data_IF_900852201195
#
_entry.id   IF_900852201195
#
_cell.length_a   1.000
_cell.length_b   1.000
_cell.length_c   1.000
_cell.angle_alpha   90.00
_cell.angle_beta   90.00
_cell.angle_gamma   90.00
#
_symmetry.space_group_name_H-M   'P 1'
#
loop_
_entity.id
_entity.type
_entity.pdbx_description
1 polymer ?
#
# COMPACT_ATOMS: atom_id res chain seq x y z
N UNK A 1 4.58 -9.16 -12.56
CA UNK A 1 3.73 -8.38 -13.59
C UNK A 1 2.65 -7.34 -12.90
N UNK A 2 2.38 -7.90 -11.83
CA UNK A 2 1.38 -7.22 -11.05
C UNK A 2 1.73 -6.11 -10.23
N UNK A 3 3.10 -5.36 -10.03
CA UNK A 3 3.66 -4.42 -9.39
C UNK A 3 3.01 -3.25 -10.65
N UNK A 4 3.75 -3.71 -11.58
CA UNK A 4 3.31 -3.01 -13.20
C UNK A 4 1.73 -2.07 -13.21
N UNK A 5 1.00 -3.18 -13.29
CA UNK A 5 -0.57 -3.44 -12.96
C UNK A 5 -0.84 -2.45 -11.83
N UNK A 6 -0.29 -2.61 -10.29
CA UNK A 6 -0.72 -1.74 -9.16
C UNK A 6 -0.15 0.41 -9.62
N UNK A 7 0.74 0.18 -10.04
CA UNK A 7 1.91 1.57 -10.41
C UNK A 7 0.36 2.21 -11.45
N UNK A 8 0.31 1.74 -12.63
CA UNK A 8 -0.83 1.78 -13.05
C UNK A 8 -1.70 2.07 -12.97
N UNK A 9 -2.52 1.43 -11.92
CA UNK A 9 -4.01 1.70 -12.05
C UNK A 9 -4.36 2.91 -10.62
N UNK A 10 -2.78 3.21 -10.10
CA UNK A 10 -2.83 3.99 -8.88
C UNK A 10 -2.72 5.51 -9.55
N UNK A 11 -1.87 5.61 -10.90
CA UNK A 11 -1.68 6.72 -11.40
C UNK A 11 -2.94 6.85 -12.22
N UNK A 12 -4.04 5.73 -13.08
CA UNK A 12 -4.81 6.49 -13.62
C UNK A 12 -5.90 6.49 -12.28
N UNK A 13 -6.03 6.35 -11.27
CA UNK A 13 -7.68 6.03 -9.90
C UNK A 13 -6.85 7.50 -9.56
N UNK A 14 -5.64 7.91 -9.82
CA UNK A 14 -5.24 9.26 -8.85
C UNK A 14 -6.45 10.41 -8.98
N UNK A 15 -6.66 10.74 -10.34
CA UNK A 15 -7.17 11.52 -11.08
C UNK A 15 -8.49 11.60 -10.74
N UNK A 16 -9.00 10.40 -9.71
CA UNK A 16 -10.43 10.23 -9.13
C UNK A 16 -10.58 10.31 -7.68
N UNK A 17 -9.48 10.00 -7.09
CA UNK A 17 -9.43 9.97 -5.66
C UNK A 17 -10.03 11.17 -4.48
N UNK A 18 -9.97 12.46 -5.03
CA UNK A 18 -9.59 13.44 -4.52
C UNK A 18 -11.49 14.14 -5.05
N UNK A 19 -11.60 13.71 -5.87
CA UNK A 19 -12.48 14.47 -7.31
C UNK A 19 -13.75 13.21 -7.94
N UNK A 20 -14.14 12.80 -7.24
CA UNK A 20 -14.71 11.39 -7.67
C UNK A 20 -16.06 12.42 -7.64
N UNK A 21 -16.99 12.09 -8.40
CA UNK A 21 -18.46 12.58 -8.92
C UNK A 21 -19.46 11.74 -7.81
N UNK A 22 -20.35 12.22 -6.99
CA UNK A 22 -21.56 11.62 -6.01
C UNK A 22 -22.03 10.57 -6.53
N UNK A 23 -22.28 11.11 -8.12
CA UNK A 23 -22.86 9.40 -9.04
C UNK A 23 -21.75 9.21 -10.38
N UNK A 24 -20.87 8.46 -9.63
CA UNK A 24 -20.10 8.13 -10.64
C UNK A 24 -20.94 6.35 -11.35
N UNK A 25 -20.97 6.65 -12.51
CA UNK A 25 -21.26 5.33 -13.14
C UNK A 25 -19.53 4.87 -13.61
N UNK A 26 -19.17 3.66 -12.96
CA UNK A 26 -17.96 3.00 -13.34
C UNK A 26 -17.70 2.84 -14.68
N UNK A 27 -19.22 2.07 -15.31
CA UNK A 27 -18.96 1.68 -16.61
C UNK A 27 -18.76 2.86 -17.84
N UNK A 28 -18.59 4.43 -17.54
CA UNK A 28 -18.72 5.32 -18.29
C UNK A 28 -17.77 6.11 -17.88
N UNK A 29 -16.46 5.62 -17.06
CA UNK A 29 -15.48 6.41 -16.58
C UNK A 29 -14.49 6.78 -17.56
N UNK A 30 -14.25 7.68 -18.26
CA UNK A 30 -13.20 7.45 -19.13
C UNK A 30 -11.63 7.24 -18.22
N UNK A 31 -10.35 6.30 -18.78
CA UNK A 31 -9.34 6.04 -17.63
C UNK A 31 -8.12 7.04 -17.86
N UNK A 32 -8.52 8.04 -19.34
CA UNK A 32 -8.30 9.24 -18.99
C UNK A 32 -8.88 10.86 -19.21
N UNK A 33 -9.37 11.38 -17.89
CA UNK A 33 -10.49 12.61 -18.02
C UNK A 33 -9.70 13.43 -18.30
N UNK A 34 -8.50 13.97 -18.60
CA UNK A 34 -7.89 15.09 -18.90
C UNK A 34 -7.42 15.64 -17.60
N UNK A 35 -8.00 15.57 -16.21
CA UNK A 35 -7.33 15.52 -14.96
C UNK A 35 -6.05 15.76 -14.64
N UNK A 36 -5.11 16.22 -14.00
CA UNK A 36 -3.59 15.96 -13.46
C UNK A 36 -3.72 14.55 -13.06
N UNK A 37 -2.72 13.65 -13.23
CA UNK A 37 -2.42 12.00 -13.05
C UNK A 37 -1.21 11.74 -12.07
N UNK A 38 -0.81 11.80 -11.08
CA UNK A 38 0.67 11.57 -11.03
C UNK A 38 0.35 10.14 -10.07
N UNK A 39 1.31 9.60 -9.79
CA UNK A 39 1.71 8.19 -8.35
C UNK A 39 1.31 8.74 -6.91
N UNK A 40 0.89 8.30 -6.21
CA UNK A 40 0.37 8.45 -5.03
C UNK A 40 1.34 7.51 -3.97
N UNK A 41 1.07 7.44 -2.83
CA UNK A 41 1.56 6.42 -1.66
C UNK A 41 1.35 5.01 -1.79
N UNK A 42 0.18 4.55 -2.28
CA UNK A 42 0.45 3.30 -3.19
C UNK A 42 1.32 2.96 -3.93
N UNK A 43 1.50 3.68 -4.49
CA UNK A 43 2.99 3.44 -5.69
C UNK A 43 4.29 3.48 -5.08
N UNK A 44 4.06 4.32 -3.62
CA UNK A 44 5.44 4.44 -3.24
C UNK A 44 5.78 3.80 -2.16
N UNK A 45 4.55 2.94 -1.41
CA UNK A 45 4.75 1.88 -0.78
C UNK A 45 5.02 0.45 -1.19
N UNK A 46 4.28 -0.08 -2.69
CA UNK A 46 4.20 -0.85 -3.38
C UNK A 46 5.77 -1.34 -3.58
N UNK A 47 6.37 -0.08 -3.89
CA UNK A 47 8.03 -0.22 -4.28
C UNK A 47 8.63 -0.25 -3.20
N UNK A 48 8.19 0.40 -2.12
CA UNK A 48 9.03 0.48 -1.05
C UNK A 48 9.09 -1.57 0.07
N UNK A 49 8.08 -2.02 -0.19
CA UNK A 49 7.69 -3.63 -0.12
C UNK A 49 8.47 -4.17 -0.93
N UNK A 50 8.51 -3.63 -2.19
CA UNK A 50 9.18 -4.82 -3.28
C UNK A 50 11.06 -4.54 -3.11
N UNK A 51 11.31 -3.16 -2.80
CA UNK A 51 12.23 -2.86 -2.40
C UNK A 51 12.80 -4.02 -1.08
N UNK A 52 12.57 -4.12 0.14
CA UNK A 52 12.55 -4.56 1.32
C UNK A 52 12.42 -6.25 1.02
N UNK A 53 11.92 -6.53 0.17
CA UNK A 53 11.79 -8.50 -0.01
C UNK A 53 12.72 -8.25 -0.69
N UNK A 54 13.43 -7.60 -2.03
CA UNK A 54 14.29 -8.12 -2.98
C UNK A 54 15.69 -8.05 -2.46
N UNK A 55 16.03 -7.09 -1.43
CA UNK A 55 17.07 -6.62 -0.71
C UNK A 55 17.44 -7.25 0.36
N UNK A 56 16.51 -8.14 0.75
CA UNK A 56 16.04 -8.94 2.09
C UNK A 56 16.57 -7.80 3.45
N UNK A 57 15.68 -6.72 3.30
CA UNK A 57 15.88 -5.52 4.16
C UNK A 57 14.37 -5.35 5.37
N UNK A 58 14.90 -4.70 6.40
CA UNK A 58 13.38 -4.50 6.98
C UNK A 58 12.44 -3.88 6.50
N UNK A 59 11.20 -3.99 6.77
CA UNK A 59 9.97 -3.79 6.29
C UNK A 59 9.98 -2.34 6.44
N UNK A 60 9.76 -2.08 7.94
CA UNK A 60 9.76 -0.95 8.61
C UNK A 60 10.68 0.11 8.37
N UNK A 61 12.10 -0.03 8.36
CA UNK A 61 12.96 0.57 8.06
C UNK A 61 13.22 1.37 6.54
N UNK A 62 12.82 0.37 5.75
CA UNK A 62 12.45 0.84 4.08
C UNK A 62 11.24 1.55 3.78
N UNK A 63 10.60 1.13 4.27
CA UNK A 63 9.06 2.27 4.08
C UNK A 63 9.21 3.21 5.01
N UNK A 64 10.11 3.51 5.74
CA UNK A 64 10.19 5.01 6.25
C UNK A 64 11.60 5.77 5.40
N UNK A 65 12.25 5.10 5.20
CA UNK A 65 13.28 5.53 4.29
C UNK A 65 12.82 5.77 2.96
N UNK A 66 11.77 5.64 2.49
CA UNK A 66 11.13 5.34 0.90
C UNK A 66 10.56 6.44 1.32
N UNK A 67 9.31 6.15 2.29
CA UNK A 67 8.54 7.32 2.59
C UNK A 67 8.78 8.93 3.01
N UNK A 68 9.99 9.26 3.58
CA UNK A 68 10.72 10.18 3.95
C UNK A 68 11.76 10.88 2.92
N UNK A 69 11.65 10.33 2.04
CA UNK A 69 12.07 10.55 -0.11
C UNK A 69 11.48 11.21 -0.64
N UNK A 70 9.99 10.52 -0.27
CA UNK A 70 8.96 10.69 -1.33
C UNK A 70 7.67 11.37 -0.30
N UNK A 71 7.87 12.39 0.62
CA UNK A 71 6.83 13.29 1.40
C UNK A 71 5.49 13.78 1.14
N UNK A 72 5.61 14.04 -0.62
CA UNK A 72 4.38 14.23 -1.11
C UNK A 72 3.18 13.69 -1.96
N UNK A 73 3.24 12.29 -1.36
CA UNK A 73 2.57 11.27 -2.25
C UNK A 73 0.95 11.08 -1.73
N UNK A 74 0.56 11.82 -1.13
CA UNK A 74 -0.86 11.83 -0.26
C UNK A 74 -1.05 10.82 0.55
N UNK A 75 0.03 10.51 1.83
CA UNK A 75 -0.12 9.20 2.76
C UNK A 75 -0.83 9.60 3.24
N UNK A 76 -2.01 9.28 3.71
CA UNK A 76 -3.24 9.43 5.03
C UNK A 76 -2.37 10.16 6.34
N UNK A 77 -2.59 10.88 7.10
CA UNK A 77 -2.06 11.88 8.03
C UNK A 77 -1.63 11.02 9.38
N UNK A 78 -2.46 9.83 10.04
CA UNK A 78 -1.85 8.83 10.44
C UNK A 78 -0.22 8.08 10.11
N UNK A 79 -0.60 8.23 8.82
CA UNK A 79 0.36 7.25 8.13
C UNK A 79 1.67 7.92 8.11
N UNK A 80 1.16 9.43 7.49
CA UNK A 80 2.62 10.22 7.52
C UNK A 80 3.09 10.42 8.69
N UNK A 81 2.33 10.63 9.89
CA UNK A 81 2.75 11.24 11.64
C UNK A 81 3.56 9.71 11.68
N UNK A 82 3.86 8.40 11.13
CA UNK A 82 4.34 7.33 11.23
C UNK A 82 5.90 7.31 10.41
N UNK A 83 5.72 7.32 9.23
CA UNK A 83 6.82 7.70 9.11
C UNK A 83 7.94 8.45 9.06
N UNK A 84 7.37 10.05 9.59
CA UNK A 84 7.91 11.07 10.08
C UNK A 84 8.40 11.45 11.38
N UNK A 85 7.32 10.32 12.42
CA UNK A 85 7.86 10.09 13.56
C UNK A 85 9.27 9.40 14.01
N UNK A 86 9.69 9.72 15.54
CA UNK A 86 10.83 8.54 15.78
C UNK A 86 10.47 7.29 15.86
N UNK A 87 8.73 6.84 16.23
CA UNK A 87 7.99 5.82 16.77
C UNK A 87 7.52 5.26 15.65
N UNK A 88 7.83 3.71 15.53
CA UNK A 88 7.11 2.89 14.05
C UNK A 88 6.63 1.42 14.42
N UNK A 89 6.00 1.92 15.37
CA UNK A 89 4.91 0.53 15.79
C UNK A 89 3.74 0.44 15.68
N UNK A 90 2.98 -0.46 15.01
CA UNK A 90 1.79 -0.88 14.62
C UNK A 90 0.69 0.18 15.43
N UNK A 91 -0.39 0.47 14.61
CA UNK A 91 -0.36 1.57 15.25
C UNK A 91 -2.85 1.47 14.78
N UNK A 92 -2.65 0.16 14.21
CA UNK A 92 -4.33 -0.13 14.25
C UNK A 92 -5.11 0.52 13.30
N UNK A 93 -4.13 0.77 11.81
CA UNK A 93 -4.72 1.80 10.81
C UNK A 93 -6.09 1.31 10.65
N UNK A 94 -6.86 2.01 9.95
CA UNK A 94 -8.36 1.63 9.26
C UNK A 94 -8.24 2.01 7.70
N UNK A 95 -6.91 2.20 7.13
CA UNK A 95 -6.59 2.86 6.01
C UNK A 95 -6.69 1.43 4.85
N UNK A 96 -6.65 1.36 3.70
CA UNK A 96 -6.30 0.63 2.48
C UNK A 96 -4.93 0.07 2.78
N UNK A 97 -4.12 0.65 3.40
CA UNK A 97 -2.33 0.57 3.36
C UNK A 97 -2.21 -0.85 3.33
N UNK A 98 -2.70 -2.20 4.01
CA UNK A 98 -2.52 -3.63 4.41
C UNK A 98 -2.42 -3.85 3.24
N UNK A 99 -3.44 -3.50 1.80
CA UNK A 99 -3.86 -4.37 1.04
C UNK A 99 -2.96 -3.47 -0.29
N UNK A 100 -2.68 -2.35 -0.51
CA UNK A 100 -2.13 -1.40 -1.71
C UNK A 100 -0.90 -1.99 -1.78
N UNK A 101 -0.46 -2.02 -0.93
CA UNK A 101 1.24 -2.55 -0.61
C UNK A 101 1.62 -3.92 -1.19
N UNK A 102 0.95 -5.39 -1.75
CA UNK A 102 1.35 -6.25 -1.31
C UNK A 102 1.23 -7.05 -2.90
N UNK A 103 1.38 -6.28 -3.88
CA UNK A 103 1.29 -6.36 -4.91
C UNK A 103 2.52 -7.21 -5.60
N UNK A 104 3.36 -7.22 -5.18
CA UNK A 104 4.89 -7.93 -5.37
C UNK A 104 5.02 -9.20 -4.69
N UNK A 105 4.50 -9.22 -3.46
CA UNK A 105 4.01 -10.39 -3.21
C UNK A 105 3.97 -11.77 -3.36
N UNK A 106 2.19 -11.11 -4.49
CA UNK A 106 1.66 -12.27 -5.39
C UNK A 106 2.54 -12.31 -6.76
N UNK A 107 3.69 -11.85 -6.78
CA UNK A 107 4.45 -11.75 -7.83
C UNK A 107 5.74 -12.89 -7.38
N UNK A 108 6.01 -12.23 -6.60
CA UNK A 108 7.39 -12.85 -6.24
C UNK A 108 7.39 -14.93 -5.50
N UNK A 109 6.63 -14.92 -5.29
CA UNK A 109 6.01 -15.83 -4.10
C UNK A 109 4.92 -16.88 -4.28
N UNK A 110 5.38 -18.03 -5.03
CA UNK A 110 4.16 -19.03 -5.81
C UNK A 110 3.28 -20.02 -4.43
N UNK A 111 4.09 -20.26 -3.84
CA UNK A 111 3.57 -20.86 -2.29
C UNK A 111 2.64 -20.19 -1.86
N UNK A 112 1.44 -20.22 -1.72
CA UNK A 112 0.09 -20.17 -1.17
C UNK A 112 0.37 -19.86 0.36
N UNK A 113 0.81 -20.63 1.22
CA UNK A 113 1.29 -20.53 2.90
C UNK A 113 2.21 -19.48 2.83
N UNK A 114 3.36 -19.77 2.24
CA UNK A 114 4.09 -17.93 2.07
C UNK A 114 3.58 -16.92 1.83
N UNK A 115 2.81 -16.69 0.60
CA UNK A 115 2.63 -15.53 -0.20
C UNK A 115 1.68 -15.28 1.34
N UNK A 116 0.38 -15.47 2.19
CA UNK A 116 0.17 -15.40 3.17
C UNK A 116 0.26 -14.66 4.24
N UNK A 117 1.51 -15.95 4.81
CA UNK A 117 2.37 -15.30 5.73
C UNK A 117 2.68 -14.23 5.37
N UNK A 118 3.95 -13.75 4.35
CA UNK A 118 4.37 -12.72 3.89
C UNK A 118 3.48 -11.51 4.04
N UNK A 119 2.03 -11.20 3.47
CA UNK A 119 0.81 -10.47 3.59
C UNK A 119 0.60 -9.71 4.60
N UNK A 120 0.26 -11.22 5.34
CA UNK A 120 0.36 -10.71 7.17
C UNK A 120 1.29 -10.08 7.56
N UNK A 121 2.69 -10.18 7.36
CA UNK A 121 3.80 -9.66 7.95
C UNK A 121 3.81 -8.14 7.69
N UNK A 122 3.55 -7.82 6.47
CA UNK A 122 3.54 -6.67 5.56
C UNK A 122 2.19 -5.62 6.21
N UNK A 123 1.27 -6.10 6.25
CA UNK A 123 -0.29 -5.61 6.84
C UNK A 123 0.12 -5.04 8.57
N UNK A 124 0.79 -6.41 9.00
CA UNK A 124 0.81 -5.74 10.76
C UNK A 124 1.75 -4.80 10.95
N UNK A 125 2.79 -4.56 10.33
CA UNK A 125 3.46 -3.10 10.29
C UNK A 125 2.82 -1.88 10.43
N UNK A 126 1.36 -1.72 9.95
CA UNK A 126 0.77 -0.93 10.37
C UNK A 126 -0.75 -1.21 11.00
N UNK A 127 -0.94 -2.78 10.89
CA UNK A 127 -2.36 -2.89 10.77
C UNK A 127 -2.89 -4.22 11.85
N UNK A 128 -2.11 -4.17 12.73
CA UNK A 128 -2.09 -5.49 13.85
C UNK A 128 -3.36 -5.91 14.60
N UNK A 129 -3.76 -5.01 14.96
CA UNK A 129 -5.41 -5.81 15.55
C UNK A 129 -6.22 -6.04 14.78
N UNK A 130 -6.47 -6.06 13.24
CA UNK A 130 -7.30 -6.75 12.94
C UNK A 130 -6.47 -8.25 12.26
N UNK A 131 -5.28 -8.40 11.73
CA UNK A 131 -5.17 -9.46 11.37
C UNK A 131 -4.49 -11.09 12.51
N UNK A 132 -4.78 -10.33 13.83
CA UNK A 132 -4.68 -11.00 14.83
C UNK A 132 -6.27 -12.02 15.16
N UNK A 133 -7.40 -11.25 14.67
CA UNK A 133 -8.75 -11.52 14.80
C UNK A 133 -9.03 -12.73 13.54
N UNK A 134 -8.08 -12.11 12.80
CA UNK A 134 -8.42 -13.02 11.52
C UNK A 134 -7.61 -14.26 11.16
N UNK A 135 -6.36 -14.24 12.02
CA UNK A 135 -5.48 -15.61 11.97
C UNK A 135 -6.26 -16.41 13.04
N UNK A 136 -6.80 -15.75 13.96
CA UNK A 136 -6.61 -16.38 15.04
C UNK A 136 -8.14 -16.81 15.58
N UNK A 137 -8.10 -17.16 14.09
CA UNK A 137 -9.88 -18.14 13.78
C UNK A 137 -9.81 -19.05 13.21
N UNK A 138 -8.52 -19.52 12.83
CA UNK A 138 -8.27 -20.63 11.80
C UNK A 138 -7.66 -21.50 12.63
N UNK A 139 -7.92 -21.65 14.17
CA UNK A 139 -7.49 -22.86 14.89
C UNK A 139 -8.36 -23.96 14.71
#
# INVERSE_FOLDING_TARGET
>A
MAVKGAVLGDILGSQYEFNRPRNLDWKKVPLVSGLPMSYTDDTVMTLAIKKALIEGKDLVETMVAVGRKYPDCGYGGRFFGWIMGPVHTPYNSWGNGSAMRTAYIGEAIDDYDKMQKMAAEVAAVSHDGLLHKLTGSIE
#
